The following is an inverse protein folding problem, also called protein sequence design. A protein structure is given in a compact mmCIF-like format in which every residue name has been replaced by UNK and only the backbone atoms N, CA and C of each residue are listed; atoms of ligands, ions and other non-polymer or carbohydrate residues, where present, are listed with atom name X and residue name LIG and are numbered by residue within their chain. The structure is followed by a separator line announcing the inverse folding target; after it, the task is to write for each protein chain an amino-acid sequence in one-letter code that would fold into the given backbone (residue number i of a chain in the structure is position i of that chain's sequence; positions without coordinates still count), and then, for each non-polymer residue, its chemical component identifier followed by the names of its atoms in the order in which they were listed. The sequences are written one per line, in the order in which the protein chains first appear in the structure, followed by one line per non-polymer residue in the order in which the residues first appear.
data_IF_152145778247
#
_entry.id   IF_152145778247
#
_cell.length_a   1.000
_cell.length_b   1.000
_cell.length_c   1.000
_cell.angle_alpha   90.00
_cell.angle_beta   90.00
_cell.angle_gamma   90.00
#
_symmetry.space_group_name_H-M   'P 1'
#
loop_
_entity.id
_entity.type
_entity.pdbx_description
1 polymer ?
#
# COMPACT_ATOMS: atom_id res chain seq x y z
N UNK A 1 -2.25 -2.83 15.97
CA UNK A 1 -3.22 -3.84 16.01
C UNK A 1 -2.53 -5.39 14.92
N UNK A 2 -2.18 -6.45 15.84
CA UNK A 2 -1.13 -7.37 14.98
C UNK A 2 -2.17 -7.69 13.77
N UNK A 3 -3.51 -8.48 14.14
CA UNK A 3 -4.80 -8.79 12.94
C UNK A 3 -4.57 -7.42 11.87
N UNK A 4 -4.86 -6.76 12.17
CA UNK A 4 -5.01 -5.43 11.02
C UNK A 4 -3.71 -5.46 10.18
N UNK A 5 -2.51 -5.47 10.47
CA UNK A 5 -1.00 -5.51 9.60
C UNK A 5 -1.12 -6.92 8.92
N UNK A 6 -1.25 -7.96 9.94
CA UNK A 6 -1.47 -9.01 9.25
C UNK A 6 -2.35 -9.59 8.07
N UNK A 7 -3.59 -8.72 8.07
CA UNK A 7 -4.60 -8.47 6.71
C UNK A 7 -3.90 -7.55 5.48
N UNK A 8 -3.47 -6.46 5.96
CA UNK A 8 -2.24 -5.91 4.48
C UNK A 8 -1.61 -6.31 4.17
N UNK A 9 -0.69 -7.15 5.15
CA UNK A 9 0.59 -7.70 4.22
C UNK A 9 -0.14 -9.26 3.31
N UNK A 10 -1.04 -10.27 4.03
CA UNK A 10 -2.10 -10.89 3.23
C UNK A 10 -2.47 -10.25 1.49
N UNK A 11 -2.83 -9.09 1.60
CA UNK A 11 -3.85 -8.01 0.75
C UNK A 11 -1.95 -7.78 -0.14
N UNK A 12 -1.20 -6.94 0.48
CA UNK A 12 0.00 -6.73 -1.21
C UNK A 12 0.22 -8.12 -1.22
N UNK A 13 1.03 -9.42 -0.42
CA UNK A 13 0.97 -10.60 -1.28
C UNK A 13 0.20 -11.58 -2.69
N UNK A 14 -0.83 -11.16 -2.13
CA UNK A 14 -1.96 -11.29 -3.62
C UNK A 14 -1.91 -10.33 -4.45
N UNK A 15 -1.88 -9.23 -4.40
CA UNK A 15 -1.62 -7.86 -5.08
C UNK A 15 -0.38 -8.41 -5.76
N UNK A 16 0.81 -9.09 -5.62
CA UNK A 16 1.92 -8.81 -6.36
C UNK A 16 2.41 -9.85 -6.49
N UNK A 17 1.47 -11.12 -6.43
CA UNK A 17 1.87 -12.58 -6.69
C UNK A 17 2.38 -12.90 -8.15
N UNK A 18 3.78 -13.05 -8.56
CA UNK A 18 4.27 -13.73 -9.41
C UNK A 18 4.71 -12.18 -10.00
N UNK A 19 4.20 -11.09 -10.10
CA UNK A 19 4.88 -9.71 -10.85
C UNK A 19 6.63 -9.01 -10.35
N UNK A 20 6.86 -8.80 -11.17
CA UNK A 20 8.66 -8.50 -11.18
C UNK A 20 8.74 -7.31 -9.98
N UNK A 21 9.57 -7.30 -9.89
CA UNK A 21 10.20 -6.09 -9.03
C UNK A 21 10.69 -4.56 -10.08
N UNK A 22 10.07 -3.87 -9.77
CA UNK A 22 10.71 -2.41 -10.65
C UNK A 22 10.64 -1.06 -9.80
N UNK A 23 11.64 -0.49 -10.25
CA UNK A 23 12.50 0.61 -9.57
C UNK A 23 11.00 2.02 -9.43
N UNK A 24 11.02 2.63 -8.37
CA UNK A 24 9.59 3.60 -7.79
C UNK A 24 10.51 4.68 -9.29
N UNK A 25 11.55 5.27 -8.99
CA UNK A 25 11.99 6.36 -10.07
C UNK A 25 11.84 5.67 -11.42
N UNK A 26 11.91 4.87 -11.85
CA UNK A 26 11.57 4.43 -13.09
C UNK A 26 9.83 4.61 -13.50
N UNK A 27 8.68 3.94 -12.46
CA UNK A 27 7.87 3.89 -12.79
C UNK A 27 7.15 5.49 -12.13
N UNK A 28 7.76 6.35 -11.69
CA UNK A 28 7.02 7.59 -11.46
C UNK A 28 7.93 9.06 -12.02
N UNK A 29 8.80 8.69 -12.66
CA UNK A 29 9.41 9.55 -12.99
C UNK A 29 10.35 10.61 -11.66
N UNK A 30 10.08 10.38 -10.72
CA UNK A 30 10.23 11.05 -9.61
C UNK A 30 11.66 10.79 -8.27
N UNK A 31 12.15 11.35 -7.78
CA UNK A 31 13.64 11.41 -7.18
C UNK A 31 13.59 10.73 -6.39
N UNK A 32 13.28 9.59 -6.20
CA UNK A 32 13.10 8.16 -5.60
C UNK A 32 14.71 7.64 -5.30
N UNK A 33 15.27 6.44 -4.55
CA UNK A 33 16.24 5.96 -4.01
C UNK A 33 16.74 5.34 -5.35
N UNK A 34 17.78 4.73 -5.69
CA UNK A 34 17.86 3.62 -6.75
C UNK A 34 17.69 1.88 -5.76
N UNK A 35 17.66 1.87 -4.63
CA UNK A 35 16.99 0.96 -4.37
C UNK A 35 16.00 0.38 -4.20
N UNK A 36 14.79 1.89 -3.69
CA UNK A 36 13.40 1.48 -3.53
C UNK A 36 12.66 1.42 -4.64
N UNK A 37 12.20 0.47 -4.80
CA UNK A 37 11.63 -0.70 -5.22
C UNK A 37 9.99 -1.20 -5.17
N UNK A 38 8.96 -1.31 -5.90
CA UNK A 38 8.04 -2.14 -5.70
C UNK A 38 7.22 -2.92 -7.12
N UNK A 39 6.37 -3.98 -6.92
CA UNK A 39 6.01 -4.68 -7.79
C UNK A 39 4.82 -4.11 -8.35
N UNK A 40 4.26 -4.83 -9.36
CA UNK A 40 3.33 -4.21 -9.99
C UNK A 40 2.03 -4.82 -9.42
N UNK A 41 1.53 -3.48 -8.26
CA UNK A 41 0.75 -3.81 -7.17
C UNK A 41 -0.67 -3.33 -7.76
N UNK A 42 -1.13 -2.56 -8.90
CA UNK A 42 -1.40 -1.77 -9.22
C UNK A 42 -2.52 -1.05 -8.17
N UNK A 43 -1.57 -0.02 -6.85
CA UNK A 43 -1.99 0.30 -6.18
C UNK A 43 -2.03 2.19 -7.20
N UNK A 44 -2.88 3.21 -7.01
CA UNK A 44 -3.15 4.12 -7.35
C UNK A 44 -1.56 5.29 -6.53
N UNK A 45 -1.14 4.60 -6.08
CA UNK A 45 0.26 5.25 -5.82
C UNK A 45 1.21 4.10 -5.68
N UNK A 46 2.33 4.01 -6.94
CA UNK A 46 3.24 2.93 -6.89
C UNK A 46 4.20 2.67 -5.33
N UNK A 47 3.87 3.71 -4.86
CA UNK A 47 5.13 4.06 -3.04
C UNK A 47 4.46 3.34 -2.24
N UNK A 48 2.89 2.90 -2.48
CA UNK A 48 2.19 1.91 -1.66
C UNK A 48 2.40 0.79 -1.25
N UNK A 49 3.02 0.30 -2.74
CA UNK A 49 3.40 -1.28 -2.50
C UNK A 49 4.96 -1.49 -2.32
N UNK A 50 5.90 -0.09 -1.90
CA UNK A 50 7.13 -0.26 -1.82
C UNK A 50 7.76 -1.80 -1.20
N UNK A 51 8.53 -2.57 -1.49
CA UNK A 51 9.02 -3.62 -0.97
C UNK A 51 10.64 -3.42 -0.27
N UNK A 52 10.61 -3.54 1.03
CA UNK A 52 12.27 -3.41 1.45
C UNK A 52 12.90 -5.17 1.96
N UNK A 53 14.10 -4.54 1.44
CA UNK A 53 15.08 -5.87 1.91
C UNK A 53 15.71 -4.99 2.92
N UNK A 54 16.25 -6.10 3.89
CA UNK A 54 16.82 -6.10 5.63
C UNK A 54 18.19 -5.67 5.39
N UNK A 55 18.97 -5.24 6.56
CA UNK A 55 18.70 -4.98 7.81
C UNK A 55 18.16 -3.70 8.55
N UNK A 56 16.65 -4.20 9.18
CA UNK A 56 16.43 -3.27 9.82
C UNK A 56 14.81 -3.15 9.75
N UNK A 57 14.49 -3.47 7.99
CA UNK A 57 13.52 -3.34 7.85
C UNK A 57 13.46 -4.91 6.05
N UNK A 58 13.23 -5.95 7.12
CA UNK A 58 12.96 -7.23 6.04
C UNK A 58 12.06 -7.79 5.73
N UNK A 59 11.02 -7.63 4.73
CA UNK A 59 10.69 -9.55 4.54
C UNK A 59 10.13 -9.62 3.09
N UNK A 60 10.90 -10.62 1.75
CA UNK A 60 10.25 -11.18 1.42
C UNK A 60 8.68 -11.87 2.74
N UNK A 61 7.98 -11.55 3.23
CA UNK A 61 7.84 -12.21 4.10
C UNK A 61 6.63 -11.36 4.78
N UNK A 62 6.52 -11.49 6.79
CA UNK A 62 5.19 -10.49 7.89
C UNK A 62 5.71 -9.28 7.54
N UNK A 63 6.47 -8.90 7.01
CA UNK A 63 6.94 -6.77 6.95
C UNK A 63 6.76 -6.54 5.69
N UNK A 64 6.98 -6.75 4.42
CA UNK A 64 7.12 -6.47 2.98
C UNK A 64 6.39 -5.32 2.83
N UNK A 65 5.23 -4.94 3.23
CA UNK A 65 4.28 -4.04 2.46
C UNK A 65 3.74 -2.79 4.12
N UNK A 66 4.65 -2.10 4.33
CA UNK A 66 4.89 -1.00 5.47
C UNK A 66 4.10 0.16 4.88
N UNK A 67 3.82 0.66 3.50
CA UNK A 67 3.05 1.67 3.58
C UNK A 67 1.79 1.41 2.93
N UNK A 68 1.18 -0.07 2.47
CA UNK A 68 -0.03 -0.30 2.45
C UNK A 68 -1.52 0.53 3.34
N UNK A 69 -1.23 0.22 4.35
CA UNK A 69 -1.93 0.56 5.57
C UNK A 69 -1.72 2.13 5.71
N UNK A 70 -0.83 2.38 5.90
CA UNK A 70 -0.76 4.07 5.95
C UNK A 70 -1.31 4.72 5.04
N UNK A 71 -1.00 4.51 3.47
CA UNK A 71 -1.06 5.06 2.59
C UNK A 71 -2.40 5.51 1.84
N UNK A 72 -3.17 4.16 2.30
CA UNK A 72 -4.56 3.82 2.32
C UNK A 72 -5.48 4.44 3.77
N UNK A 73 -4.98 4.98 4.46
CA UNK A 73 -5.49 5.63 5.68
C UNK A 73 -5.64 6.95 5.30
N UNK A 74 -4.24 7.22 4.33
CA UNK A 74 -4.16 8.58 4.70
C UNK A 74 -5.00 9.27 3.38
N UNK A 75 -5.03 8.21 1.94
CA UNK A 75 -5.55 8.68 1.26
C UNK A 75 -7.35 9.06 1.68
N UNK A 76 -7.93 8.48 2.93
CA UNK A 76 -9.11 8.74 3.10
C UNK A 76 -9.23 9.58 4.15
N UNK A 77 -8.27 9.70 5.12
CA UNK A 77 -8.52 10.26 6.24
C UNK A 77 -7.69 12.02 6.02
N UNK A 78 -6.69 11.62 5.14
CA UNK A 78 -5.84 13.11 5.11
C UNK A 78 -6.25 14.32 4.52
N UNK A 79 -7.29 14.35 4.38
CA UNK A 79 -7.87 15.84 3.88
C UNK A 79 -7.68 16.29 2.33
N UNK A 80 -7.36 15.13 1.50
CA UNK A 80 -6.77 15.24 -0.01
C UNK A 80 -8.09 14.79 -0.77
N UNK A 81 -8.76 15.61 -1.34
CA UNK A 81 -10.05 14.98 -2.35
C UNK A 81 -9.63 14.56 -3.20
N UNK A 82 -8.38 15.07 -3.93
CA UNK A 82 -8.08 14.74 -4.93
C UNK A 82 -7.51 13.01 -4.85
N UNK A 83 -6.58 12.52 -3.63
CA UNK A 83 -6.05 11.45 -3.25
C UNK A 83 -7.10 10.69 -2.92
N UNK A 84 -8.69 11.11 -2.53
CA UNK A 84 -9.64 10.08 -1.71
C UNK A 84 -10.62 10.00 -3.62
N UNK A 85 -10.23 11.03 -4.17
CA UNK A 85 -11.58 10.60 -5.43
C UNK A 85 -10.60 9.73 -6.69
N UNK A 86 -8.86 9.94 -6.22
CA UNK A 86 -8.41 8.70 -7.33
C UNK A 86 -8.69 7.07 -7.21
N UNK A 87 -8.34 7.02 -5.34
CA UNK A 87 -8.87 6.12 -4.66
C UNK A 87 -10.17 5.46 -4.61
N UNK A 88 -11.07 6.26 -5.06
CA UNK A 88 -12.51 5.95 -5.27
C UNK A 88 -12.72 5.19 -6.62
N UNK A 89 -12.03 6.12 -7.50
CA UNK A 89 -11.70 6.09 -9.24
C UNK A 89 -11.26 4.55 -9.50
N UNK A 90 -9.97 4.55 -8.64
CA UNK A 90 -9.01 3.65 -9.52
C UNK A 90 -8.55 2.39 -8.92
N UNK A 91 -8.99 2.31 -7.16
CA UNK A 91 -8.79 1.37 -6.65
C UNK A 91 -9.97 1.37 -5.67
N UNK A 92 -11.18 1.04 -6.09
CA UNK A 92 -11.78 0.49 -5.40
C UNK A 92 -12.17 -0.43 -4.00
N UNK A 93 -11.55 -1.77 -4.47
CA UNK A 93 -10.96 -2.67 -3.16
C UNK A 93 -10.28 -1.91 -1.84
N UNK A 94 -9.38 -1.35 -2.35
CA UNK A 94 -8.75 -0.30 -1.28
C UNK A 94 -9.92 0.19 -0.53
N UNK A 95 -10.51 1.21 -1.30
CA UNK A 95 -11.10 2.23 -1.11
C UNK A 95 -12.37 1.65 0.03
N UNK A 96 -12.95 0.30 -0.43
CA UNK A 96 -14.24 -0.23 0.50
C UNK A 96 -13.48 -1.20 1.70
N UNK A 97 -12.36 -1.52 1.44
CA UNK A 97 -11.14 -2.06 2.49
C UNK A 97 -11.05 -1.36 4.22
N UNK A 98 -10.48 0.42 3.37
CA UNK A 98 -10.41 1.26 4.25
C UNK A 98 -11.94 2.14 4.95
N UNK A 99 -12.87 1.85 4.18
CA UNK A 99 -14.33 1.98 4.89
C UNK A 99 -14.81 1.20 5.20
N UNK A 100 -14.80 0.04 5.31
CA UNK A 100 -15.10 -1.37 5.85
C UNK A 100 -14.19 -1.30 7.96
N UNK A 101 -13.32 -0.96 7.55
CA UNK A 101 -12.43 -0.56 8.22
C UNK A 101 -12.91 0.05 9.74
N UNK A 102 -13.09 1.41 9.23
CA UNK A 102 -13.50 2.33 9.90
C UNK A 102 -14.86 2.41 10.08
N UNK A 103 -15.71 1.69 9.39
CA UNK A 103 -17.17 1.29 10.31
C UNK A 103 -17.01 0.31 11.48
N UNK A 104 -16.30 -0.87 10.84
CA UNK A 104 -16.24 -1.79 11.93
C UNK A 104 -15.77 -1.00 13.33
N UNK A 105 -14.55 -0.02 13.44
CA UNK A 105 -14.46 0.47 14.72
C UNK A 105 -15.01 1.81 15.40
N UNK A 106 -16.03 2.56 14.82
CA UNK A 106 -16.53 3.56 14.72
C UNK A 106 -18.03 2.66 15.86
N UNK A 107 -18.25 1.32 15.57
CA UNK A 107 -19.06 0.94 16.37
C UNK A 107 -18.92 -0.05 17.46
N UNK A 108 -17.82 -0.34 17.45
CA UNK A 108 -16.97 -1.38 19.04
C UNK A 108 -16.23 -0.83 20.03
#
# INVERSE_FOLDING_TARGET
MPQLDDYFQQLQQRRTAGEPLRRLKDLTGLNYASDEVTCEDHYTNPYQGREYAGDGLSYRGRHGALEVMTIALEDVLGRNPARLQRMVQADREMFDLVMGLLYYYDLH
#
